data_IF_387624005363
#
_entry.id   IF_387624005363
#
_cell.length_a   1.000
_cell.length_b   1.000
_cell.length_c   1.000
_cell.angle_alpha   90.00
_cell.angle_beta   90.00
_cell.angle_gamma   90.00
#
_symmetry.space_group_name_H-M   'P 1'
#
loop_
_entity.id
_entity.type
_entity.pdbx_description
1 polymer ?
#
# COMPACT_ATOMS: atom_id res chain seq x y z
N UNK A 1 -11.90 -9.79 -11.01
CA UNK A 1 -11.84 -8.11 -10.92
C UNK A 1 -10.24 -7.88 -9.88
N UNK A 2 -9.19 -7.98 -10.39
CA UNK A 2 -8.09 -7.36 -9.70
C UNK A 2 -7.86 -5.82 -9.56
N UNK A 3 -6.88 -6.18 -7.79
CA UNK A 3 -6.64 -4.87 -7.20
C UNK A 3 -5.55 -4.57 -7.38
N UNK A 4 -4.90 -3.35 -7.93
CA UNK A 4 -3.67 -2.46 -7.68
C UNK A 4 -3.18 -2.01 -6.76
N UNK A 5 -2.20 -1.65 -6.55
CA UNK A 5 -1.62 -0.57 -5.45
C UNK A 5 -0.69 0.36 -6.39
N UNK A 6 -1.14 1.59 -6.19
CA UNK A 6 -0.52 2.89 -6.43
C UNK A 6 0.54 3.65 -5.98
N UNK A 7 1.52 3.97 -6.17
CA UNK A 7 2.40 4.86 -5.17
C UNK A 7 2.30 5.93 -5.60
N UNK A 8 1.65 7.15 -4.53
CA UNK A 8 1.67 8.21 -5.03
C UNK A 8 3.33 9.20 -5.22
N UNK A 9 4.26 8.51 -4.15
CA UNK A 9 5.91 9.00 -3.91
C UNK A 9 6.01 8.92 -5.62
N UNK A 10 6.13 7.82 -6.01
CA UNK A 10 6.83 7.34 -7.38
C UNK A 10 5.99 7.66 -9.01
N UNK A 11 4.82 7.96 -8.47
CA UNK A 11 3.61 7.65 -9.40
C UNK A 11 3.81 6.56 -10.39
N UNK A 12 3.73 5.49 -9.83
CA UNK A 12 3.51 4.28 -10.33
C UNK A 12 3.23 3.16 -9.80
N UNK A 13 2.79 2.10 -10.52
CA UNK A 13 2.15 1.11 -9.54
C UNK A 13 2.98 0.05 -9.21
N UNK A 14 2.77 -0.40 -7.92
CA UNK A 14 3.82 -1.39 -7.38
C UNK A 14 3.62 -2.75 -8.10
N UNK A 15 5.09 -3.09 -8.56
CA UNK A 15 5.81 -4.14 -9.11
C UNK A 15 6.23 -5.48 -8.33
N UNK A 16 6.82 -6.63 -8.39
CA UNK A 16 7.20 -7.10 -7.66
C UNK A 16 8.46 -7.95 -8.65
N UNK A 17 9.59 -7.91 -8.73
CA UNK A 17 10.58 -8.72 -9.66
C UNK A 17 10.14 -8.45 -11.11
N UNK A 18 9.55 -6.98 -11.64
CA UNK A 18 9.09 -6.60 -12.56
C UNK A 18 8.19 -6.68 -13.49
N UNK A 19 7.52 -7.68 -12.57
CA UNK A 19 5.66 -8.18 -12.99
C UNK A 19 4.70 -6.98 -12.01
N UNK A 20 3.59 -6.69 -12.53
CA UNK A 20 3.06 -5.67 -11.83
C UNK A 20 2.00 -6.52 -10.80
N UNK A 21 2.07 -5.88 -9.56
CA UNK A 21 1.05 -6.79 -8.23
C UNK A 21 -0.70 -6.51 -8.55
N UNK A 22 -0.85 -7.98 -9.25
CA UNK A 22 -2.23 -8.06 -8.53
C UNK A 22 -3.11 -8.99 -7.61
N UNK A 23 -3.78 -8.18 -6.69
CA UNK A 23 -4.42 -9.01 -5.94
C UNK A 23 -6.20 -9.40 -5.99
N UNK A 24 -6.51 -10.56 -5.62
CA UNK A 24 -8.04 -10.89 -5.83
C UNK A 24 -8.76 -9.92 -5.45
N UNK A 25 -8.69 -9.37 -4.36
CA UNK A 25 -9.04 -8.78 -3.51
C UNK A 25 -8.40 -7.69 -2.82
N UNK A 26 -9.43 -6.76 -1.97
CA UNK A 26 -8.65 -5.72 -1.39
C UNK A 26 -7.90 -5.64 -0.20
N UNK A 27 -8.60 -7.10 0.74
CA UNK A 27 -8.34 -7.45 1.91
C UNK A 27 -6.47 -7.93 1.49
N UNK A 28 -6.08 -8.79 0.13
CA UNK A 28 -5.13 -8.88 0.23
C UNK A 28 -3.66 -8.02 -0.32
N UNK A 29 -4.53 -6.94 -0.95
CA UNK A 29 -3.65 -5.77 -1.11
C UNK A 29 -3.25 -5.04 -0.01
N UNK A 30 -3.85 -5.04 1.11
CA UNK A 30 -3.65 -4.46 2.46
C UNK A 30 -2.70 -4.82 3.17
N UNK A 31 -2.94 -6.54 3.18
CA UNK A 31 -1.99 -7.34 3.54
C UNK A 31 -0.66 -7.35 3.22
N UNK A 32 -0.29 -7.09 1.84
CA UNK A 32 0.88 -6.73 1.44
C UNK A 32 1.26 -5.46 1.72
N UNK A 33 0.73 -4.47 1.42
CA UNK A 33 0.83 -3.35 2.31
C UNK A 33 1.53 -3.22 3.74
N UNK A 34 0.61 -3.44 4.55
CA UNK A 34 1.27 -3.83 5.97
C UNK A 34 2.61 -4.45 5.88
N UNK A 35 2.99 -5.67 5.44
CA UNK A 35 3.93 -6.55 5.53
C UNK A 35 5.05 -5.97 4.98
N UNK A 36 4.84 -5.02 3.73
CA UNK A 36 6.12 -4.28 3.07
C UNK A 36 6.37 -3.21 3.61
N UNK A 37 5.47 -2.19 3.76
CA UNK A 37 5.38 -0.61 3.79
C UNK A 37 5.01 -0.21 5.39
N UNK A 38 4.30 -0.92 6.36
CA UNK A 38 3.67 -0.62 7.24
C UNK A 38 5.06 0.09 7.71
N UNK A 39 5.14 1.22 8.21
CA UNK A 39 6.00 2.33 9.29
C UNK A 39 5.80 1.37 11.17
N UNK A 40 6.97 0.69 11.57
CA UNK A 40 6.95 0.45 12.84
C UNK A 40 6.37 1.50 13.79
N UNK A 41 5.63 1.38 14.54
CA UNK A 41 5.16 2.21 15.65
C UNK A 41 6.96 2.98 16.56
N UNK A 42 6.83 3.95 16.44
CA UNK A 42 7.71 4.53 17.41
C UNK A 42 7.29 3.95 18.62
N UNK A 43 8.45 3.01 19.42
CA UNK A 43 8.14 2.87 21.06
C UNK A 43 7.92 3.25 21.81
N UNK A 44 8.73 4.68 21.65
CA UNK A 44 8.29 5.73 23.15
C UNK A 44 8.00 7.05 22.32
N UNK A 45 6.82 7.54 22.05
CA UNK A 45 6.44 8.94 22.35
C UNK A 45 5.20 9.05 22.73
N UNK A 46 5.64 9.67 24.64
CA UNK A 46 5.16 10.32 25.20
C UNK A 46 3.97 11.52 25.06
N UNK A 47 2.72 10.88 24.64
CA UNK A 47 1.47 12.04 24.16
C UNK A 47 2.11 13.25 23.13
N UNK A 48 2.52 13.09 22.24
CA UNK A 48 2.13 14.24 21.29
C UNK A 48 1.83 13.37 19.90
N UNK A 49 -0.04 14.23 19.61
CA UNK A 49 -0.22 13.98 18.24
C UNK A 49 0.70 14.34 17.29
N UNK A 50 1.45 13.21 17.15
CA UNK A 50 1.95 12.85 15.71
C UNK A 50 1.07 12.48 14.94
N UNK A 51 0.81 12.46 13.90
CA UNK A 51 -0.05 12.05 12.49
C UNK A 51 1.05 10.86 12.07
N UNK A 52 0.73 10.05 12.66
CA UNK A 52 2.09 8.50 12.08
C UNK A 52 1.33 8.57 11.11
N UNK A 53 1.62 8.58 10.02
CA UNK A 53 1.42 7.73 8.43
C UNK A 53 1.67 6.37 9.00
N UNK A 54 0.36 5.35 8.67
CA UNK A 54 0.30 4.14 8.55
C UNK A 54 1.30 3.19 7.75
N UNK A 55 1.29 3.75 6.68
CA UNK A 55 2.42 3.30 5.51
C UNK A 55 3.59 4.34 5.26
N UNK A 56 4.66 3.93 5.08
CA UNK A 56 5.75 4.42 4.52
C UNK A 56 5.80 5.56 3.26
N UNK A 57 4.90 4.92 2.49
CA UNK A 57 4.25 5.83 1.18
C UNK A 57 2.82 6.24 1.31
N UNK A 58 2.30 7.39 0.72
CA UNK A 58 1.28 7.50 0.20
C UNK A 58 0.40 6.34 -1.04
N UNK A 59 0.03 5.32 -0.80
CA UNK A 59 -0.48 4.33 -1.18
C UNK A 59 -2.18 4.67 -1.57
N UNK A 60 -2.64 4.28 -2.96
CA UNK A 60 -3.89 3.43 -3.18
C UNK A 60 -4.41 2.45 -3.77
N UNK A 61 -5.03 1.36 -3.43
CA UNK A 61 -5.61 0.87 -3.95
C UNK A 61 -6.39 1.18 -4.86
N UNK A 62 -6.37 0.79 -5.93
CA UNK A 62 -7.36 0.70 -7.25
C UNK A 62 -8.11 -0.50 -7.80
N UNK A 63 -9.06 -0.63 -8.67
CA UNK A 63 -9.92 -1.72 -8.61
C UNK A 63 -9.57 -1.67 -10.60
N UNK A 64 -8.58 -2.64 -10.70
CA UNK A 64 -8.17 -2.82 -12.32
C UNK A 64 -9.91 -3.39 -12.98
N UNK A 65 -10.95 -2.33 -13.70
CA UNK A 65 -11.65 -3.08 -14.37
C UNK A 65 -10.80 -3.52 -16.15
N UNK A 66 -10.87 -4.77 -16.40
CA UNK A 66 -10.93 -5.53 -16.93
C UNK A 66 -11.97 -5.12 -18.31
N UNK A 67 -11.15 -4.15 -19.13
CA UNK A 67 -12.10 -3.85 -20.37
C UNK A 67 -12.37 -4.80 -21.23
N UNK A 68 -13.17 -5.70 -21.35
CA UNK A 68 -14.27 -6.71 -22.16
C UNK A 68 -13.85 -6.44 -23.62
#
# INVERSE_FOLDING_TARGET
MDYLIFNYHEGEFLCAQGRLLRFASQGLAKQYMTSHYQVPRPEDVTKKTLEINHYEFPFKIVKARSCS
#
